data_IF_184856592169
#
_entry.id   IF_184856592169
#
_cell.length_a   1.000
_cell.length_b   1.000
_cell.length_c   1.000
_cell.angle_alpha   90.00
_cell.angle_beta   90.00
_cell.angle_gamma   90.00
#
_symmetry.space_group_name_H-M   'P 1'
#
loop_
_entity.id
_entity.type
_entity.pdbx_description
1 polymer ?
#
# COMPACT_ATOMS: atom_id res chain seq x y z
N UNK A 1 -8.10 -19.49 -13.99
CA UNK A 1 -7.85 -19.64 -12.45
C UNK A 1 -7.46 -17.32 -12.30
N UNK A 2 -8.53 -17.12 -12.09
CA UNK A 2 -8.64 -15.77 -11.70
C UNK A 2 -6.99 -15.29 -10.79
N UNK A 3 -6.16 -15.13 -11.12
CA UNK A 3 -5.31 -14.48 -9.63
C UNK A 3 -5.40 -13.52 -9.07
N UNK A 4 -6.00 -13.85 -8.20
CA UNK A 4 -6.12 -12.73 -7.22
C UNK A 4 -5.32 -11.89 -6.94
N UNK A 5 -4.95 -10.59 -7.94
CA UNK A 5 -4.51 -9.22 -7.87
C UNK A 5 -3.87 -8.62 -5.90
N UNK A 6 -5.12 -8.97 -5.43
CA UNK A 6 -5.02 -8.26 -4.29
C UNK A 6 -4.04 -9.37 -2.93
N UNK A 7 -3.69 -10.06 -3.48
CA UNK A 7 -2.73 -11.10 -2.68
C UNK A 7 -1.48 -10.91 -3.17
N UNK A 8 -1.01 -10.77 -1.77
CA UNK A 8 0.74 -10.53 -2.09
C UNK A 8 1.63 -12.04 -2.50
N UNK A 9 2.34 -11.84 -2.69
CA UNK A 9 3.53 -13.04 -3.92
C UNK A 9 3.47 -14.37 -2.43
N UNK A 10 3.37 -14.06 -1.76
CA UNK A 10 3.54 -15.00 0.01
C UNK A 10 2.61 -15.60 -0.03
N UNK A 11 1.43 -15.09 -0.07
CA UNK A 11 0.30 -15.66 0.32
C UNK A 11 -0.59 -16.53 -0.57
N UNK A 12 -0.91 -15.83 -2.07
CA UNK A 12 -0.71 -16.52 -3.09
C UNK A 12 -0.09 -17.97 -3.32
N UNK A 13 1.40 -17.96 -2.59
CA UNK A 13 2.38 -19.09 -2.93
C UNK A 13 1.82 -19.94 -1.40
N UNK A 14 1.32 -19.45 -0.54
CA UNK A 14 1.15 -20.73 0.86
C UNK A 14 -0.37 -20.87 0.25
N UNK A 15 -1.23 -20.15 -0.30
CA UNK A 15 -2.70 -20.84 -0.44
C UNK A 15 -2.50 -21.90 -1.39
N UNK A 16 -1.74 -21.79 -2.73
CA UNK A 16 -1.46 -23.08 -3.50
C UNK A 16 -0.75 -23.85 -2.86
N UNK A 17 0.11 -23.92 -2.45
CA UNK A 17 0.62 -25.28 -1.38
C UNK A 17 -0.26 -25.75 -0.92
N UNK A 18 -1.29 -25.02 0.03
CA UNK A 18 -1.98 -25.78 0.53
C UNK A 18 -3.72 -26.54 -0.08
N UNK A 19 -3.90 -25.84 -1.05
CA UNK A 19 -4.36 -26.59 -2.01
C UNK A 19 -4.18 -27.55 -2.32
N UNK A 20 -2.87 -27.86 -2.90
CA UNK A 20 -2.05 -28.95 -3.17
C UNK A 20 -2.07 -30.18 -1.94
N UNK A 21 -2.25 -29.81 -1.07
CA UNK A 21 -2.57 -30.67 0.04
C UNK A 21 -1.32 -30.76 1.29
N UNK A 22 -0.63 -29.77 1.11
CA UNK A 22 0.30 -29.93 2.39
C UNK A 22 0.49 -29.27 3.45
N UNK A 23 0.82 -29.24 4.22
CA UNK A 23 0.09 -29.63 5.75
C UNK A 23 1.38 -27.90 6.27
N UNK A 24 0.66 -27.35 7.20
CA UNK A 24 1.24 -25.90 6.96
C UNK A 24 2.50 -25.95 7.93
N UNK A 25 3.36 -26.95 8.31
CA UNK A 25 4.64 -27.18 9.05
C UNK A 25 5.04 -27.65 7.63
N UNK A 26 5.11 -28.30 7.08
CA UNK A 26 6.04 -28.19 5.51
C UNK A 26 5.67 -27.43 4.86
N UNK A 27 4.80 -26.52 4.48
CA UNK A 27 4.83 -24.81 4.02
C UNK A 27 5.66 -24.23 4.91
N UNK A 28 5.44 -23.82 6.22
CA UNK A 28 6.14 -23.09 7.27
C UNK A 28 7.81 -23.72 6.74
N UNK A 29 8.03 -25.09 6.94
CA UNK A 29 9.44 -25.67 6.33
C UNK A 29 10.28 -24.93 5.13
N UNK A 30 9.82 -24.38 4.17
CA UNK A 30 9.93 -24.39 2.95
C UNK A 30 9.94 -22.51 3.10
N UNK A 31 9.52 -21.89 3.57
CA UNK A 31 9.52 -20.50 4.19
C UNK A 31 10.18 -20.30 5.14
N UNK A 32 11.18 -20.83 5.67
CA UNK A 32 12.06 -20.87 7.27
C UNK A 32 11.06 -20.36 8.01
N UNK A 33 9.86 -20.63 8.39
CA UNK A 33 9.04 -20.21 9.30
C UNK A 33 8.09 -21.36 9.92
N UNK A 34 8.06 -20.98 11.05
CA UNK A 34 6.59 -21.89 11.81
C UNK A 34 5.50 -22.34 11.28
N UNK A 35 4.81 -23.31 11.63
CA UNK A 35 3.53 -23.83 11.31
C UNK A 35 2.50 -22.42 11.23
N UNK A 36 2.97 -22.34 12.65
CA UNK A 36 1.61 -20.83 13.19
C UNK A 36 1.53 -19.43 12.34
N UNK A 37 2.64 -19.60 11.94
CA UNK A 37 3.01 -18.27 10.48
C UNK A 37 2.15 -18.65 9.68
N UNK A 38 2.52 -19.96 9.28
CA UNK A 38 1.58 -19.84 7.70
C UNK A 38 0.18 -20.50 8.39
N UNK A 39 -0.15 -20.63 9.11
CA UNK A 39 -1.80 -20.89 9.25
C UNK A 39 -2.37 -19.34 9.58
N UNK A 40 -1.32 -18.55 10.51
CA UNK A 40 -2.02 -16.87 10.25
C UNK A 40 -1.79 -16.20 9.08
N UNK A 41 -0.77 -16.49 8.15
CA UNK A 41 -0.87 -15.98 6.53
C UNK A 41 -2.39 -16.37 5.80
N UNK A 42 -2.48 -18.14 6.23
CA UNK A 42 -4.08 -18.08 5.50
C UNK A 42 -5.04 -17.42 6.22
N UNK A 43 -4.91 -17.81 7.32
CA UNK A 43 -6.03 -16.60 8.03
C UNK A 43 -6.16 -15.16 7.46
N UNK A 44 -5.24 -14.51 7.59
CA UNK A 44 -4.89 -12.96 6.81
C UNK A 44 -5.33 -13.20 5.46
N UNK A 45 -5.05 -13.92 4.70
CA UNK A 45 -5.52 -14.00 3.14
C UNK A 45 -6.93 -14.04 2.85
N UNK A 46 -7.63 -14.25 4.16
CA UNK A 46 -9.47 -14.54 4.01
C UNK A 46 -9.91 -13.17 4.66
N UNK A 47 -9.66 -12.48 5.02
CA UNK A 47 -9.95 -10.91 5.68
C UNK A 47 -9.43 -9.86 4.13
N UNK A 48 -10.94 -9.50 3.35
CA UNK A 48 -10.68 -8.14 2.84
C UNK A 48 -9.74 -7.48 2.80
N UNK A 49 -8.84 -6.88 2.07
CA UNK A 49 -7.72 -6.04 2.45
C UNK A 49 -8.45 -4.79 1.78
N UNK A 50 -8.10 -3.40 2.39
CA UNK A 50 -8.80 -2.53 1.63
C UNK A 50 -7.65 -2.09 0.94
N UNK A 51 -7.94 -2.25 -0.64
CA UNK A 51 -7.05 -2.00 -2.04
C UNK A 51 -5.74 -1.59 -1.40
N UNK A 52 -4.88 -1.35 -1.82
CA UNK A 52 -3.14 -1.40 -0.94
C UNK A 52 -3.59 0.49 -0.63
N UNK A 53 -4.02 1.10 0.46
CA UNK A 53 -3.81 2.19 0.86
C UNK A 53 -3.23 2.42 2.22
N UNK A 54 -2.59 3.07 2.34
CA UNK A 54 -1.64 3.79 3.56
C UNK A 54 -2.57 3.83 4.67
N UNK A 55 -2.15 3.15 5.88
CA UNK A 55 -2.81 3.30 7.62
C UNK A 55 -4.32 4.17 7.09
N UNK A 56 -5.89 3.32 6.67
CA UNK A 56 -7.11 4.02 7.36
C UNK A 56 -6.71 4.49 8.81
N UNK A 57 -6.74 5.99 8.06
CA UNK A 57 -6.68 7.12 9.31
C UNK A 57 -5.98 8.20 8.26
N UNK A 58 -5.28 7.75 7.50
CA UNK A 58 -4.25 8.99 6.92
C UNK A 58 -5.05 8.82 5.19
N UNK A 59 -6.22 9.81 4.53
CA UNK A 59 -6.59 10.07 3.38
C UNK A 59 -5.03 10.49 2.28
N UNK A 60 -4.31 11.05 2.97
CA UNK A 60 -2.99 11.98 2.21
C UNK A 60 -1.76 10.91 2.55
N UNK A 61 -0.63 10.70 1.76
CA UNK A 61 0.14 10.18 1.93
C UNK A 61 1.28 11.35 2.76
N UNK A 62 2.53 11.13 3.37
CA UNK A 62 3.42 12.31 3.86
C UNK A 62 3.95 13.47 2.92
N UNK A 63 4.26 12.67 1.86
CA UNK A 63 4.67 14.33 1.06
C UNK A 63 3.40 14.53 0.05
N UNK A 64 2.01 14.10 -0.34
CA UNK A 64 0.77 14.90 -0.29
C UNK A 64 0.58 16.16 0.99
N UNK A 65 0.36 15.57 2.25
CA UNK A 65 0.31 16.33 3.45
C UNK A 65 1.35 17.43 3.61
N UNK A 66 2.66 16.94 3.36
CA UNK A 66 3.74 18.23 3.17
C UNK A 66 3.57 19.57 2.36
N UNK A 67 3.61 18.76 0.96
CA UNK A 67 3.56 20.04 -0.02
C UNK A 67 1.98 21.10 0.09
N UNK A 68 0.86 20.24 0.44
CA UNK A 68 -0.60 20.65 0.47
C UNK A 68 -0.11 22.24 2.00
N UNK A 69 0.64 21.77 3.17
CA UNK A 69 0.72 22.05 4.04
C UNK A 69 1.68 23.57 3.77
N UNK A 70 2.94 23.40 2.93
CA UNK A 70 3.97 24.51 2.31
C UNK A 70 2.58 25.48 1.39
N UNK A 71 2.15 24.49 0.75
CA UNK A 71 1.31 25.74 -0.45
C UNK A 71 -0.15 26.71 0.31
N UNK A 72 -0.25 25.80 1.21
CA UNK A 72 -1.03 27.14 2.41
C UNK A 72 -0.71 27.92 2.73
N UNK A 73 0.56 27.96 3.23
CA UNK A 73 1.47 28.55 3.91
C UNK A 73 2.05 29.81 2.54
N UNK A 74 1.66 29.74 1.58
CA UNK A 74 1.86 30.93 0.29
C UNK A 74 3.38 30.57 -0.51
N UNK A 75 3.71 28.90 -0.37
CA UNK A 75 5.28 28.83 -1.22
C UNK A 75 4.71 28.05 -2.35
N UNK A 76 5.34 28.51 -3.60
CA UNK A 76 5.52 28.29 -4.71
C UNK A 76 6.43 27.02 -5.15
N UNK A 77 5.91 26.26 -6.16
CA UNK A 77 6.93 24.88 -6.71
C UNK A 77 7.85 25.20 -7.21
N UNK A 78 8.67 26.06 -7.22
CA UNK A 78 10.24 26.36 -7.36
C UNK A 78 11.13 26.04 -6.23
N UNK A 79 10.70 26.83 -5.37
CA UNK A 79 10.91 27.03 -3.51
C UNK A 79 10.62 25.86 -3.13
N UNK A 80 10.09 25.30 -3.55
CA UNK A 80 9.62 23.78 -2.91
C UNK A 80 10.71 22.62 -3.65
N UNK A 81 10.54 22.60 -5.10
CA UNK A 81 11.66 21.86 -5.92
C UNK A 81 12.64 21.19 -5.22
N UNK A 82 13.63 21.76 -4.73
CA UNK A 82 15.02 21.72 -3.87
C UNK A 82 14.64 20.91 -2.43
N UNK A 83 13.69 21.26 -2.01
CA UNK A 83 13.55 20.48 -0.17
C UNK A 83 13.11 19.61 -0.34
N UNK A 84 11.98 19.21 -1.40
CA UNK A 84 11.73 17.75 -2.03
C UNK A 84 12.26 17.17 -2.82
N UNK A 85 13.76 17.40 -3.41
CA UNK A 85 14.59 17.10 -4.21
C UNK A 85 13.61 16.47 -5.51
N UNK A 86 13.11 16.88 -6.06
CA UNK A 86 11.73 17.03 -7.72
C UNK A 86 11.49 17.97 -7.96
N UNK A 87 10.71 17.88 -9.10
CA UNK A 87 10.79 18.92 -10.00
C UNK A 87 9.40 19.86 -9.36
N UNK A 88 9.56 20.99 -10.18
CA UNK A 88 8.32 21.86 -10.24
C UNK A 88 6.78 20.54 -10.09
N UNK A 89 6.81 20.68 -11.47
CA UNK A 89 5.72 19.55 -12.23
C UNK A 89 5.37 18.64 -11.55
N UNK A 90 6.01 17.65 -10.91
CA UNK A 90 6.17 16.59 -9.98
C UNK A 90 5.13 17.66 -8.66
N UNK A 91 5.94 18.38 -8.47
CA UNK A 91 4.47 19.04 -7.21
C UNK A 91 3.42 19.61 -7.54
N UNK A 92 3.33 20.29 -8.52
CA UNK A 92 2.09 20.00 -9.32
C UNK A 92 1.46 18.89 -9.02
N UNK A 93 1.38 18.20 -9.51
CA UNK A 93 0.91 16.46 -9.98
C UNK A 93 0.32 16.04 -8.53
N UNK A 94 1.54 16.36 -7.47
CA UNK A 94 0.88 15.49 -6.29
C UNK A 94 0.41 16.70 -5.21
N UNK A 95 0.35 17.53 -5.44
CA UNK A 95 -0.92 18.29 -5.45
C UNK A 95 -2.36 18.52 -5.69
N UNK A 96 -2.22 18.21 -7.10
CA UNK A 96 -3.81 17.89 -7.40
C UNK A 96 -4.08 16.30 -7.12
N UNK A 97 -3.22 15.34 -7.02
CA UNK A 97 -3.84 14.28 -6.65
C UNK A 97 -3.95 14.08 -4.92
N UNK A 98 -3.55 15.04 -4.20
CA UNK A 98 -3.81 15.39 -2.75
C UNK A 98 -5.48 15.49 -2.88
N UNK A 99 -5.45 16.85 -3.71
CA UNK A 99 -6.83 17.46 -3.41
C UNK A 99 -8.20 16.64 -3.88
N UNK A 100 -7.71 15.73 -5.12
CA UNK A 100 -8.76 14.74 -5.50
C UNK A 100 -8.98 14.08 -4.63
N UNK A 101 -7.59 13.30 -3.82
CA UNK A 101 -7.88 12.26 -2.66
C UNK A 101 -8.45 12.73 -1.55
N UNK A 102 -8.75 14.28 -1.19
CA UNK A 102 -9.54 15.38 -0.02
C UNK A 102 -10.97 15.06 -0.68
N UNK A 103 -11.07 15.45 -1.66
CA UNK A 103 -12.39 15.76 -2.11
C UNK A 103 -13.19 14.14 -2.41
N UNK A 104 -12.66 12.86 -1.74
CA UNK A 104 -12.94 11.38 -1.96
C UNK A 104 -13.52 11.09 -3.68
N UNK A 105 -13.60 10.27 -3.99
CA UNK A 105 -13.76 9.27 -5.40
C UNK A 105 -15.33 9.57 -5.99
N UNK A 106 -16.19 10.19 -4.88
CA UNK A 106 -17.65 10.59 -5.62
C UNK A 106 -18.15 11.44 -4.80
N UNK A 107 -17.25 12.29 -5.85
CA UNK A 107 -18.06 13.72 -6.23
C UNK A 107 -18.54 13.98 -7.91
#
# INVERSE_FOLDING_TARGET
MVHDTSLRPVERRVLRMSEQGLDDAEIGRRFRHSADWTARVRSLSEVPRPNGHHLRGDVLRPIERRVLRWRAAGADYDELAPRFRRSPDFLRQVEALAQYRLRGPDS
#
